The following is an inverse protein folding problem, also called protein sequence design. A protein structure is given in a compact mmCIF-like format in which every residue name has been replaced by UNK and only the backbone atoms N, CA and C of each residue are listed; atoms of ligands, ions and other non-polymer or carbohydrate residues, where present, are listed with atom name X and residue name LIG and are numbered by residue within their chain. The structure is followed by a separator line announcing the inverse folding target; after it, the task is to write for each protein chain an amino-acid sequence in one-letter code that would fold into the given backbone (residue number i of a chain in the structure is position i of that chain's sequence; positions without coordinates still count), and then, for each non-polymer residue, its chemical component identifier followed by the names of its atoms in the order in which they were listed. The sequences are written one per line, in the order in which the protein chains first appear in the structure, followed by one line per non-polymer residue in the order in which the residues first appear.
data_IF_568521361399
#
_entry.id   IF_568521361399
#
_cell.length_a   1.000
_cell.length_b   1.000
_cell.length_c   1.000
_cell.angle_alpha   90.00
_cell.angle_beta   90.00
_cell.angle_gamma   90.00
#
_symmetry.space_group_name_H-M   'P 1'
#
loop_
_entity.id
_entity.type
_entity.pdbx_description
1 polymer ?
#
# COMPACT_ATOMS: atom_id res chain seq x y z
N UNK A 1 22.82 26.15 -18.07
CA UNK A 1 23.36 25.18 -17.98
C UNK A 1 24.55 25.37 -17.09
N UNK A 2 24.05 24.80 -15.79
CA UNK A 2 25.80 24.52 -14.63
C UNK A 2 26.48 23.32 -15.50
N UNK A 3 27.74 23.70 -15.56
CA UNK A 3 28.66 22.49 -15.83
C UNK A 3 29.25 21.98 -14.47
N UNK A 4 29.05 22.48 -13.20
CA UNK A 4 29.04 22.66 -12.12
C UNK A 4 29.74 20.63 -11.79
N UNK A 5 28.84 19.67 -12.55
CA UNK A 5 28.91 18.32 -12.06
C UNK A 5 29.28 17.21 -13.30
N UNK A 6 30.30 18.04 -13.83
CA UNK A 6 30.57 17.10 -14.96
C UNK A 6 31.71 16.03 -14.59
N UNK A 7 32.86 16.87 -13.23
CA UNK A 7 34.11 15.70 -12.83
C UNK A 7 32.98 15.19 -11.81
N UNK A 8 32.06 15.40 -10.67
CA UNK A 8 31.26 14.43 -10.32
C UNK A 8 30.72 13.27 -11.31
N UNK A 9 30.37 13.32 -12.06
CA UNK A 9 29.56 12.52 -13.03
C UNK A 9 30.73 11.30 -13.41
N UNK A 10 31.93 12.12 -13.40
CA UNK A 10 32.71 10.80 -13.84
C UNK A 10 33.54 10.02 -12.99
N UNK A 11 33.77 10.30 -11.80
CA UNK A 11 33.97 10.04 -10.94
C UNK A 11 32.74 8.38 -10.13
N UNK A 12 31.73 8.73 -10.73
CA UNK A 12 30.25 7.93 -10.26
C UNK A 12 30.81 6.30 -11.34
N UNK A 13 31.50 5.26 -10.35
CA UNK A 13 31.77 3.69 -10.99
C UNK A 13 31.14 2.99 -11.20
N UNK A 14 29.72 3.22 -10.20
CA UNK A 14 28.66 2.58 -9.99
C UNK A 14 27.59 2.93 -10.67
N UNK A 15 27.07 2.98 -12.12
CA UNK A 15 25.64 3.09 -12.71
C UNK A 15 24.79 2.25 -11.63
N UNK A 16 24.26 3.03 -10.55
CA UNK A 16 23.55 2.46 -9.67
C UNK A 16 21.97 2.68 -10.08
N UNK A 17 21.73 2.59 -11.34
CA UNK A 17 20.13 2.01 -11.44
C UNK A 17 20.39 0.38 -11.37
N UNK A 18 20.54 0.15 -10.56
CA UNK A 18 20.82 -1.58 -10.17
C UNK A 18 19.13 -2.33 -9.98
N UNK A 19 18.39 -1.85 -10.92
CA UNK A 19 17.19 -2.86 -10.89
C UNK A 19 16.18 -2.14 -10.05
N UNK A 20 16.34 -0.94 -9.92
CA UNK A 20 15.21 -0.24 -8.89
C UNK A 20 13.53 -0.63 -10.34
N UNK A 21 12.24 -1.05 -9.58
CA UNK A 21 11.32 -1.17 -10.44
C UNK A 21 10.64 -0.07 -10.39
N UNK A 22 10.06 0.50 -11.14
CA UNK A 22 8.83 1.22 -11.33
C UNK A 22 8.23 1.68 -10.52
N UNK A 23 7.61 1.93 -9.71
CA UNK A 23 6.32 2.16 -8.71
C UNK A 23 5.47 1.97 -9.32
N UNK A 24 4.91 1.66 -10.47
CA UNK A 24 3.79 1.51 -11.20
C UNK A 24 4.12 -0.38 -11.37
N UNK A 25 5.26 -0.65 -11.26
CA UNK A 25 5.25 -2.28 -12.24
C UNK A 25 5.34 -2.66 -10.48
N UNK A 26 5.86 -2.09 -9.43
CA UNK A 26 5.96 -2.37 -8.01
C UNK A 26 4.39 -2.51 -7.51
N UNK A 27 3.42 -1.67 -7.61
CA UNK A 27 2.26 -1.41 -7.33
C UNK A 27 1.38 -3.04 -8.31
N UNK A 28 1.40 -2.76 -9.30
CA UNK A 28 1.05 -4.11 -10.67
C UNK A 28 1.17 -5.25 -9.65
N UNK A 29 2.69 -5.62 -9.40
CA UNK A 29 2.66 -6.94 -8.55
C UNK A 29 2.25 -7.14 -7.48
N UNK A 30 2.36 -5.65 -6.06
CA UNK A 30 1.56 -6.01 -5.56
C UNK A 30 0.37 -6.49 -5.29
N UNK A 31 -0.32 -5.82 -6.82
CA UNK A 31 -2.03 -5.92 -6.79
C UNK A 31 -2.47 -7.82 -7.55
N UNK A 32 -1.13 -8.12 -8.14
CA UNK A 32 -1.09 -9.69 -8.57
C UNK A 32 -1.46 -10.12 -7.06
N UNK A 33 -0.05 -10.57 -6.47
CA UNK A 33 -0.24 -10.77 -4.95
C UNK A 33 -1.41 -11.26 -4.49
N UNK A 34 -1.70 -9.89 -4.32
CA UNK A 34 -3.53 -9.89 -3.29
C UNK A 34 -3.87 -10.35 -4.41
N UNK A 35 -4.53 -10.60 -5.16
CA UNK A 35 -5.38 -11.14 -6.64
C UNK A 35 -4.92 -12.95 -5.98
N UNK A 36 -3.65 -13.10 -6.63
CA UNK A 36 -3.62 -14.87 -6.17
C UNK A 36 -4.07 -15.09 -4.83
N UNK A 37 -3.83 -14.42 -3.87
CA UNK A 37 -4.12 -14.81 -2.55
C UNK A 37 -5.64 -15.23 -1.99
N UNK A 38 -6.00 -14.22 -2.63
CA UNK A 38 -7.63 -14.29 -2.62
C UNK A 38 -7.99 -15.07 -3.10
N UNK A 39 -7.64 -16.08 -3.80
CA UNK A 39 -8.14 -16.86 -4.97
C UNK A 39 -7.56 -18.34 -4.60
N UNK A 40 -6.39 -18.05 -3.77
CA UNK A 40 -6.30 -19.31 -3.57
C UNK A 40 -5.51 -19.75 -2.14
N UNK A 41 -6.89 -19.55 -1.46
CA UNK A 41 -7.07 -19.37 0.49
C UNK A 41 -5.99 -20.27 1.03
N UNK A 42 -5.52 -21.51 0.40
CA UNK A 42 -5.13 -22.50 1.39
C UNK A 42 -3.75 -23.08 1.36
N UNK A 43 -3.03 -22.16 2.55
CA UNK A 43 -2.40 -22.66 3.27
C UNK A 43 -1.69 -21.77 4.50
N UNK A 44 -2.57 -21.78 5.19
CA UNK A 44 -2.23 -21.34 6.65
C UNK A 44 -1.85 -22.64 7.41
N UNK A 45 -0.59 -22.73 7.03
CA UNK A 45 0.38 -23.75 7.63
C UNK A 45 1.86 -23.16 7.20
N UNK A 46 2.49 -22.85 8.19
CA UNK A 46 4.18 -23.06 8.86
C UNK A 46 4.95 -24.20 8.22
N UNK A 47 5.34 -23.66 7.05
CA UNK A 47 7.54 -23.95 6.98
C UNK A 47 7.32 -23.01 5.25
N UNK A 48 7.57 -21.93 5.22
CA UNK A 48 9.38 -21.64 5.15
C UNK A 48 10.39 -22.50 4.24
N UNK A 49 9.32 -23.12 3.14
CA UNK A 49 10.25 -23.37 1.53
C UNK A 49 9.96 -22.63 0.84
N UNK A 50 10.74 -21.40 0.30
CA UNK A 50 10.38 -21.02 -1.38
C UNK A 50 10.82 -21.82 -1.89
N UNK A 51 8.90 -22.87 -1.97
CA UNK A 51 8.90 -23.95 -2.99
C UNK A 51 9.15 -22.83 -4.91
N UNK A 52 9.38 -23.55 -5.90
CA UNK A 52 9.47 -23.08 -6.96
C UNK A 52 8.21 -23.09 -7.89
N UNK A 53 6.97 -23.05 -7.15
CA UNK A 53 5.70 -22.93 -7.00
C UNK A 53 4.45 -22.44 -6.16
N UNK A 54 5.60 -21.53 -5.25
CA UNK A 54 4.67 -21.01 -4.40
C UNK A 54 3.90 -19.51 -4.88
N UNK A 55 3.13 -19.09 -4.41
CA UNK A 55 2.28 -18.01 -4.63
C UNK A 55 3.36 -16.40 -5.24
N UNK A 56 4.25 -16.45 -4.82
CA UNK A 56 5.62 -15.46 -5.27
C UNK A 56 6.45 -15.74 -6.65
N UNK A 57 6.65 -16.87 -6.12
CA UNK A 57 7.36 -17.48 -8.12
C UNK A 57 6.58 -17.13 -8.78
N UNK A 58 4.75 -17.67 -8.70
CA UNK A 58 3.93 -17.12 -10.02
C UNK A 58 4.28 -15.81 -10.15
N UNK A 59 3.76 -14.84 -9.59
CA UNK A 59 3.61 -13.55 -9.71
C UNK A 59 5.25 -12.68 -10.08
N UNK A 60 6.09 -13.02 -9.37
CA UNK A 60 7.78 -12.37 -9.49
C UNK A 60 8.41 -13.30 -10.04
N UNK A 61 8.43 -14.81 -10.54
CA UNK A 61 9.20 -15.55 -11.15
C UNK A 61 9.76 -16.23 -10.10
N UNK A 62 10.58 -17.73 -10.49
CA UNK A 62 11.65 -18.24 -9.55
C UNK A 62 12.98 -17.48 -8.82
N UNK A 63 12.56 -17.52 -7.64
CA UNK A 63 13.90 -16.49 -6.72
C UNK A 63 15.13 -17.66 -7.15
N UNK A 64 16.37 -16.80 -7.26
CA UNK A 64 17.87 -17.39 -7.33
C UNK A 64 18.61 -17.86 -6.68
N UNK A 65 19.16 -18.37 -6.72
CA UNK A 65 20.23 -19.63 -5.83
C UNK A 65 21.04 -18.62 -5.04
N UNK A 66 21.15 -18.53 -3.82
CA UNK A 66 22.07 -17.89 -2.78
C UNK A 66 21.26 -16.11 -2.85
N UNK A 67 20.12 -15.74 -3.55
CA UNK A 67 19.57 -14.31 -3.03
C UNK A 67 17.98 -15.02 -2.50
N UNK A 68 17.76 -14.03 -1.51
CA UNK A 68 16.13 -13.70 -1.33
C UNK A 68 15.49 -12.83 -1.68
N UNK A 69 14.26 -13.05 -2.39
CA UNK A 69 13.65 -12.18 -3.01
C UNK A 69 13.11 -11.14 -1.88
N UNK A 70 12.94 -10.17 -1.45
CA UNK A 70 12.28 -8.85 -0.45
C UNK A 70 11.17 -8.83 -1.01
N UNK A 71 9.72 -8.46 -0.66
CA UNK A 71 8.40 -8.54 -1.03
C UNK A 71 8.20 -6.83 -0.44
N UNK A 72 6.90 -5.75 -0.83
CA UNK A 72 6.67 -4.97 -0.54
C UNK A 72 8.21 -3.34 -1.06
N UNK A 73 7.24 -2.09 -0.52
CA UNK A 73 8.38 -1.01 -0.21
C UNK A 73 8.46 -1.39 1.07
N UNK A 74 10.12 -1.53 1.35
CA UNK A 74 10.66 -1.76 2.81
C UNK A 74 9.86 -0.74 3.54
N UNK A 75 9.94 -0.66 4.71
CA UNK A 75 9.04 0.58 6.03
C UNK A 75 9.49 1.78 5.36
N UNK A 76 7.91 2.23 4.69
CA UNK A 76 7.92 3.59 4.32
C UNK A 76 8.14 4.87 5.62
N UNK A 77 8.88 5.70 5.26
CA UNK A 77 9.30 6.52 6.00
C UNK A 77 8.46 6.91 7.03
N UNK A 78 6.96 7.09 6.33
CA UNK A 78 5.32 7.32 6.87
C UNK A 78 4.99 6.42 7.85
N UNK A 79 5.10 5.39 7.92
CA UNK A 79 5.23 4.34 8.61
C UNK A 79 6.16 4.45 10.07
N UNK A 80 7.32 4.80 10.09
CA UNK A 80 8.05 4.64 11.16
C UNK A 80 7.92 5.87 11.97
N UNK A 81 7.53 7.52 11.07
CA UNK A 81 7.82 8.78 11.69
C UNK A 81 7.41 9.31 11.71
N UNK A 82 6.02 8.43 11.23
CA UNK A 82 4.56 9.63 11.46
C UNK A 82 3.91 9.92 9.51
N UNK A 83 2.98 10.61 9.45
CA UNK A 83 2.66 11.02 8.35
C UNK A 83 3.23 12.77 8.89
N UNK A 84 3.45 13.61 7.35
CA UNK A 84 4.10 14.35 7.82
C UNK A 84 2.95 15.61 8.47
N UNK A 85 3.37 17.14 8.92
CA UNK A 85 2.48 17.98 9.29
C UNK A 85 1.64 18.10 8.76
N UNK A 86 1.56 18.42 7.22
CA UNK A 86 0.97 18.81 5.76
C UNK A 86 -0.50 17.88 5.80
N UNK A 87 0.12 16.51 5.82
CA UNK A 87 -0.82 15.56 5.46
C UNK A 87 -1.49 15.24 6.71
N UNK A 88 -1.22 15.09 7.79
CA UNK A 88 -1.95 15.50 9.01
C UNK A 88 -3.26 16.12 9.50
N UNK A 89 -2.81 17.65 9.02
CA UNK A 89 -3.57 18.43 8.49
C UNK A 89 -4.87 18.18 7.74
N UNK A 90 -4.66 17.30 6.70
CA UNK A 90 -5.55 17.10 5.94
C UNK A 90 -6.40 15.62 6.21
N UNK A 91 -5.60 15.01 6.61
CA UNK A 91 -6.52 13.82 7.30
C UNK A 91 -7.52 14.25 8.42
N UNK A 92 -7.18 15.70 9.37
CA UNK A 92 -8.05 15.69 10.45
C UNK A 92 -9.43 16.80 9.41
N UNK A 93 -8.95 17.42 8.55
CA UNK A 93 -10.00 17.74 7.62
C UNK A 93 -11.11 16.97 7.08
N UNK A 94 -10.54 15.99 6.69
CA UNK A 94 -11.45 15.05 5.95
C UNK A 94 -11.66 14.07 7.26
N UNK A 95 -11.70 13.86 7.91
CA UNK A 95 -11.87 13.35 9.53
C UNK A 95 -13.05 14.02 10.09
N UNK A 96 -13.11 15.48 10.60
CA UNK A 96 -13.81 16.31 10.59
C UNK A 96 -15.12 16.41 9.43
N UNK A 97 -15.15 16.50 8.16
CA UNK A 97 -16.03 16.28 7.07
C UNK A 97 -16.81 15.02 7.32
N UNK A 98 -16.11 13.84 7.17
CA UNK A 98 -17.07 12.29 7.84
C UNK A 98 -17.63 12.55 9.18
N UNK A 99 -17.49 13.12 9.90
CA UNK A 99 -17.98 13.42 11.06
C UNK A 99 -19.22 13.82 11.23
N UNK A 100 -18.72 15.17 10.51
CA UNK A 100 -20.41 15.85 9.97
C UNK A 100 -21.41 15.24 9.20
N UNK A 101 -20.58 14.73 8.63
CA UNK A 101 -21.81 13.81 7.63
C UNK A 101 -22.16 12.41 8.87
N UNK A 102 -21.41 12.32 8.94
CA UNK A 102 -22.19 11.02 10.31
C UNK A 102 -23.26 11.47 11.06
N UNK A 103 -22.88 12.78 11.37
CA UNK A 103 -24.08 13.60 12.68
C UNK A 103 -25.22 13.82 11.71
N UNK A 104 -25.21 14.32 10.96
CA UNK A 104 -26.17 14.54 9.61
C UNK A 104 -27.15 13.09 9.48
N UNK A 105 -26.42 12.20 9.04
CA UNK A 105 -27.28 10.92 8.97
C UNK A 105 -28.35 10.57 10.42
N UNK A 106 -27.03 10.45 11.26
CA UNK A 106 -27.93 9.64 12.71
C UNK A 106 -29.08 10.76 13.01
N UNK A 107 -29.15 12.25 12.61
CA UNK A 107 -30.23 13.00 12.77
C UNK A 107 -31.53 12.69 11.98
N UNK A 108 -30.91 12.06 10.54
CA UNK A 108 -32.10 11.88 9.45
C UNK A 108 -32.47 10.40 10.23
N UNK A 109 -31.88 9.79 10.56
CA UNK A 109 -32.35 8.52 10.99
C UNK A 109 -33.59 8.43 12.09
N UNK A 110 -32.74 9.23 13.26
CA UNK A 110 -33.50 9.82 14.38
C UNK A 110 -35.37 10.17 14.12
N UNK A 111 -34.91 10.92 12.75
CA UNK A 111 -35.89 11.58 11.99
C UNK A 111 -37.43 10.43 11.74
N UNK A 112 -36.63 9.70 11.00
CA UNK A 112 -36.99 8.23 10.42
C UNK A 112 -37.73 7.74 11.12
N UNK A 113 -37.17 7.21 12.35
CA UNK A 113 -37.55 6.60 13.46
C UNK A 113 -38.63 6.99 14.06
N UNK A 114 -38.67 8.47 14.19
CA UNK A 114 -40.18 8.90 14.80
C UNK A 114 -41.26 9.08 14.02
N UNK A 115 -41.08 9.13 12.65
CA UNK A 115 -41.84 9.25 12.03
C UNK A 115 -42.64 7.81 11.81
N UNK A 116 -41.79 6.74 11.55
CA UNK A 116 -42.13 5.21 11.73
C UNK A 116 -43.28 5.03 12.86
N UNK A 117 -42.41 5.29 14.01
CA UNK A 117 -43.46 5.16 15.01
C UNK A 117 -44.67 5.92 15.11
N UNK A 118 -44.89 6.44 14.80
CA UNK A 118 -46.57 7.33 14.42
C UNK A 118 -47.08 6.75 13.47
N UNK A 119 -46.53 6.45 12.56
CA UNK A 119 -47.62 5.87 11.30
C UNK A 119 -47.93 4.37 12.32
N UNK A 120 -47.07 3.50 12.73
CA UNK A 120 -47.39 2.14 13.11
C UNK A 120 -48.25 1.86 14.48
N UNK A 121 -48.40 3.51 15.14
CA UNK A 121 -49.82 3.57 16.02
C UNK A 121 -50.82 3.72 15.41
#
# INVERSE_FOLDING_TARGET
YSGINKKSKSHHKYFHCVGTKSFADINEEETKLHDVKITQPSSSSSSSIATADDIYSQVFGKDRPGRVRGVGTGPTPTSLWGTSSQCQAQLRAENAQLNDMVKELAERLGKVESIVVELTL
#
